data_IF_701954910239
#
_entry.id   IF_701954910239
#
_cell.length_a   1.000
_cell.length_b   1.000
_cell.length_c   1.000
_cell.angle_alpha   90.00
_cell.angle_beta   90.00
_cell.angle_gamma   90.00
#
_symmetry.space_group_name_H-M   'P 1'
#
loop_
_entity.id
_entity.type
_entity.pdbx_description
1 polymer ?
#
# COMPACT_ATOMS: atom_id res chain seq x y z
N UNK A 1 26.93 -71.23 -9.92
CA UNK A 1 25.72 -71.25 -11.29
C UNK A 1 25.06 -69.92 -10.14
N UNK A 2 25.26 -68.58 -9.91
CA UNK A 2 25.24 -67.56 -10.88
C UNK A 2 23.50 -67.66 -10.84
N UNK A 3 22.88 -66.82 -9.59
CA UNK A 3 23.00 -65.35 -9.93
C UNK A 3 20.70 -64.83 -10.33
N UNK A 4 20.25 -64.71 -9.37
CA UNK A 4 19.40 -63.53 -9.81
C UNK A 4 18.48 -63.02 -8.57
N UNK A 5 18.94 -62.25 -7.49
CA UNK A 5 17.90 -61.62 -7.03
C UNK A 5 17.47 -60.15 -7.77
N UNK A 6 16.16 -60.08 -8.13
CA UNK A 6 15.90 -58.90 -8.95
C UNK A 6 15.23 -57.81 -8.05
N UNK A 7 16.23 -57.38 -7.27
CA UNK A 7 16.01 -55.90 -7.00
C UNK A 7 14.85 -54.87 -7.70
N UNK A 8 13.67 -55.14 -7.12
CA UNK A 8 12.67 -54.30 -7.68
C UNK A 8 12.99 -52.81 -7.39
N UNK A 9 12.85 -51.65 -8.44
CA UNK A 9 13.30 -50.71 -8.20
C UNK A 9 12.30 -50.24 -7.64
N UNK A 10 12.71 -49.45 -6.63
CA UNK A 10 11.76 -48.33 -5.66
C UNK A 10 11.26 -47.44 -6.73
N UNK A 11 10.29 -47.20 -7.11
CA UNK A 11 9.70 -46.57 -8.00
C UNK A 11 9.33 -44.86 -7.32
N UNK A 12 10.68 -44.46 -7.05
CA UNK A 12 10.34 -43.28 -6.33
C UNK A 12 9.45 -42.33 -7.17
N UNK A 13 8.11 -42.56 -7.43
CA UNK A 13 6.98 -41.18 -7.72
C UNK A 13 7.26 -40.09 -6.83
N UNK A 14 8.38 -39.13 -7.11
CA UNK A 14 8.34 -38.23 -6.61
C UNK A 14 7.84 -37.51 -7.99
N UNK A 15 6.43 -37.24 -7.20
CA UNK A 15 5.58 -36.13 -7.57
C UNK A 15 6.46 -34.80 -8.12
N UNK A 16 6.81 -34.58 -9.37
CA UNK A 16 7.67 -33.52 -9.36
C UNK A 16 5.85 -32.94 -10.13
N UNK A 17 4.92 -32.15 -9.60
CA UNK A 17 4.72 -31.38 -9.76
C UNK A 17 5.43 -30.40 -11.02
N UNK A 18 4.74 -30.72 -12.20
CA UNK A 18 5.90 -29.42 -12.75
C UNK A 18 5.27 -28.66 -12.61
N UNK A 19 6.43 -27.77 -12.07
CA UNK A 19 6.30 -26.20 -12.59
C UNK A 19 6.32 -26.05 -13.55
N UNK A 20 4.95 -25.30 -13.78
CA UNK A 20 4.69 -24.93 -14.98
C UNK A 20 5.47 -23.76 -14.90
N UNK A 21 5.85 -22.51 -16.19
CA UNK A 21 6.64 -21.30 -16.09
C UNK A 21 5.68 -20.44 -15.28
N UNK A 22 6.99 -20.25 -14.29
CA UNK A 22 6.28 -18.84 -13.00
C UNK A 22 5.33 -17.73 -13.85
N UNK A 23 4.04 -18.54 -13.17
CA UNK A 23 2.52 -17.77 -13.68
C UNK A 23 2.79 -17.06 -12.56
N UNK A 24 3.82 -15.43 -12.66
CA UNK A 24 3.24 -14.74 -12.23
C UNK A 24 2.05 -14.31 -12.11
N UNK A 25 1.15 -14.46 -11.23
CA UNK A 25 -0.58 -14.18 -11.07
C UNK A 25 -0.48 -13.27 -9.93
N UNK A 26 0.63 -12.47 -9.96
CA UNK A 26 0.09 -11.09 -9.47
C UNK A 26 -1.05 -10.91 -9.63
N UNK A 27 -1.89 -10.78 -8.45
CA UNK A 27 -3.34 -10.22 -8.91
C UNK A 27 -3.35 -9.25 -9.71
N UNK A 28 -4.35 -8.57 -10.34
CA UNK A 28 -4.21 -7.36 -11.72
C UNK A 28 -3.70 -6.19 -10.48
N UNK A 29 -3.13 -5.95 -10.32
CA UNK A 29 -2.75 -4.28 -9.48
C UNK A 29 -4.05 -3.59 -9.81
N UNK A 30 -4.56 -3.52 -8.40
CA UNK A 30 -5.73 -2.49 -8.35
C UNK A 30 -5.62 -1.10 -8.94
N UNK A 31 -6.98 -1.06 -10.15
CA UNK A 31 -6.53 -0.13 -10.97
C UNK A 31 -6.35 1.03 -10.20
N UNK A 32 -5.67 2.21 -10.23
CA UNK A 32 -5.72 3.47 -9.18
C UNK A 32 -6.70 3.93 -9.24
N UNK A 33 -8.02 4.43 -9.94
CA UNK A 33 -9.52 4.74 -8.91
C UNK A 33 -10.30 3.76 -8.55
N UNK A 34 -9.82 2.75 -7.96
CA UNK A 34 -10.97 1.94 -7.02
C UNK A 34 -10.73 2.32 -5.13
N UNK A 35 -11.50 3.09 -5.27
CA UNK A 35 -11.34 3.39 -3.47
C UNK A 35 -11.68 2.22 -2.42
N UNK A 36 -12.07 0.91 -2.61
CA UNK A 36 -11.89 -0.47 -2.35
C UNK A 36 -10.53 -0.67 -1.38
N UNK A 37 -9.75 0.10 -1.50
CA UNK A 37 -8.22 -0.47 -0.96
C UNK A 37 -8.09 0.45 0.12
N UNK A 38 -8.47 1.21 0.06
CA UNK A 38 -8.74 2.74 1.00
C UNK A 38 -9.73 2.28 2.49
N UNK A 39 -10.08 1.27 2.12
CA UNK A 39 -11.27 0.84 3.41
C UNK A 39 -10.86 0.28 4.25
N UNK A 40 -9.46 -0.13 4.87
CA UNK A 40 -8.61 -0.64 5.80
C UNK A 40 -8.06 0.70 6.72
N UNK A 41 -8.08 1.93 5.58
CA UNK A 41 -7.43 2.81 6.38
C UNK A 41 -7.88 3.98 7.20
N UNK A 42 -9.79 3.75 6.91
CA UNK A 42 -11.05 4.46 7.44
C UNK A 42 -11.36 3.66 8.60
N UNK A 43 -10.63 3.01 9.30
CA UNK A 43 -11.64 1.87 10.46
C UNK A 43 -12.32 2.63 11.44
N UNK A 44 -12.13 4.13 11.66
CA UNK A 44 -12.98 4.95 12.48
C UNK A 44 -13.71 5.21 12.03
N UNK A 45 -14.23 5.19 10.71
CA UNK A 45 -15.33 5.87 10.03
C UNK A 45 -16.36 4.90 9.34
N UNK A 46 -17.48 4.88 9.12
CA UNK A 46 -18.35 4.44 8.14
C UNK A 46 -18.33 4.14 7.19
N UNK A 47 -17.39 3.33 6.34
CA UNK A 47 -17.10 3.59 5.04
C UNK A 47 -18.65 3.23 4.05
N UNK A 48 -19.31 3.14 4.05
CA UNK A 48 -20.76 3.11 3.72
C UNK A 48 -21.53 4.62 3.66
N UNK A 49 -20.96 5.52 4.70
CA UNK A 49 -21.31 6.87 4.99
C UNK A 49 -20.33 8.01 4.02
N UNK A 50 -18.43 7.30 4.03
CA UNK A 50 -17.58 8.32 4.47
C UNK A 50 -17.33 8.57 2.82
N UNK A 51 -17.41 9.68 2.35
CA UNK A 51 -16.66 10.36 1.00
C UNK A 51 -15.41 10.95 1.02
N UNK A 52 -15.03 10.58 0.80
CA UNK A 52 -13.26 11.01 0.71
C UNK A 52 -12.80 12.31 0.60
N UNK A 53 -13.57 13.02 -0.65
CA UNK A 53 -14.00 14.61 -1.35
C UNK A 53 -14.42 15.34 -0.64
N UNK A 54 -15.22 14.77 0.19
CA UNK A 54 -16.27 15.69 1.51
C UNK A 54 -15.40 16.29 2.35
N UNK A 55 -14.32 15.56 2.82
CA UNK A 55 -13.25 15.65 4.14
C UNK A 55 -11.80 15.74 3.53
N UNK A 56 -11.36 16.46 2.99
CA UNK A 56 -10.06 16.33 2.01
C UNK A 56 -8.93 16.67 2.81
N UNK A 57 -9.10 17.21 4.15
CA UNK A 57 -8.16 17.37 5.02
C UNK A 57 -7.39 16.23 5.93
N UNK A 58 -8.75 15.30 5.94
CA UNK A 58 -8.87 14.58 7.11
C UNK A 58 -8.59 12.90 5.92
N UNK A 59 -8.98 13.16 5.02
CA UNK A 59 -8.62 12.03 3.93
C UNK A 59 -6.96 11.84 3.66
N UNK A 60 -6.72 13.14 3.14
CA UNK A 60 -5.27 13.20 2.69
C UNK A 60 -4.43 12.94 4.14
N UNK A 61 -4.43 13.30 5.13
CA UNK A 61 -3.57 13.37 6.80
C UNK A 61 -3.55 12.00 6.64
N UNK A 62 -4.87 11.11 6.87
CA UNK A 62 -5.00 9.64 6.75
C UNK A 62 -3.82 8.51 5.97
N UNK A 63 -4.01 8.90 4.72
CA UNK A 63 -3.10 8.51 3.79
C UNK A 63 -1.93 8.97 4.01
N UNK A 64 -1.38 9.95 3.98
CA UNK A 64 -0.06 10.26 4.97
C UNK A 64 0.31 9.97 5.84
N UNK A 65 -0.65 9.29 7.12
CA UNK A 65 -0.01 8.54 8.01
C UNK A 65 0.27 6.95 7.74
N UNK A 66 -0.89 6.50 7.06
CA UNK A 66 -0.84 5.14 7.37
C UNK A 66 -1.03 4.39 5.44
N UNK A 67 -1.03 5.38 4.65
CA UNK A 67 -1.05 4.61 3.23
C UNK A 67 -0.31 4.26 2.93
N UNK A 68 -0.16 3.26 1.97
CA UNK A 68 0.75 2.47 1.43
C UNK A 68 1.11 3.19 0.00
N UNK A 69 1.82 2.95 -0.75
CA UNK A 69 2.09 3.23 -2.74
C UNK A 69 0.86 3.43 -3.01
N UNK A 70 -0.34 2.50 -3.17
CA UNK A 70 -1.19 2.49 -3.89
C UNK A 70 -2.15 3.65 -3.28
N UNK A 71 -2.26 3.69 -1.96
CA UNK A 71 -3.21 4.59 -1.27
C UNK A 71 -2.48 6.34 -1.94
N UNK A 72 -1.27 6.27 -1.83
CA UNK A 72 -0.78 7.52 -2.25
C UNK A 72 -0.97 7.88 -3.61
N UNK A 73 -0.92 6.65 -4.56
CA UNK A 73 -1.15 6.86 -5.58
C UNK A 73 -2.38 7.64 -5.93
N UNK A 74 -3.44 7.36 -5.59
CA UNK A 74 -4.58 7.49 -5.50
C UNK A 74 -4.63 9.04 -5.04
N UNK A 75 -4.07 9.51 -3.46
CA UNK A 75 -4.25 10.66 -3.44
C UNK A 75 -3.58 11.56 -4.20
N UNK A 76 -2.81 10.75 -5.10
CA UNK A 76 -2.19 12.28 -5.88
C UNK A 76 -2.91 12.54 -7.28
N UNK A 77 -3.57 11.30 -7.74
CA UNK A 77 -4.62 11.37 -8.98
C UNK A 77 -6.02 12.35 -7.95
N UNK A 78 -6.62 12.17 -6.93
CA UNK A 78 -7.50 12.76 -6.78
C UNK A 78 -7.42 14.33 -6.20
N UNK A 79 -6.45 14.42 -5.17
CA UNK A 79 -6.21 16.07 -4.77
C UNK A 79 -5.23 16.56 -5.61
N UNK A 80 -5.35 17.76 -5.46
CA UNK A 80 -3.97 18.86 -5.94
C UNK A 80 -3.03 18.58 -4.99
N UNK A 81 -1.71 18.82 -5.54
CA UNK A 81 -0.72 19.29 -4.80
C UNK A 81 -0.64 19.78 -3.74
N UNK A 82 -1.39 21.41 -4.38
CA UNK A 82 -1.51 22.51 -3.10
C UNK A 82 -2.21 22.38 -2.07
N UNK A 83 -3.83 21.37 -2.19
CA UNK A 83 -4.24 20.95 -0.73
C UNK A 83 -3.23 19.45 -0.60
N UNK A 84 -2.52 18.86 -0.93
CA UNK A 84 -1.78 17.47 -0.21
C UNK A 84 -0.70 18.88 0.68
N UNK A 85 -0.30 19.92 0.03
CA UNK A 85 0.97 20.39 0.91
C UNK A 85 0.41 21.13 1.55
N UNK A 86 -0.65 21.51 1.89
CA UNK A 86 -1.21 22.64 2.59
C UNK A 86 -1.99 21.76 4.15
N UNK A 87 -2.53 20.45 3.91
CA UNK A 87 -2.63 19.83 5.00
C UNK A 87 -0.99 19.19 5.48
N UNK A 88 -0.08 19.09 5.23
CA UNK A 88 1.51 18.57 5.55
C UNK A 88 1.63 19.77 6.36
N UNK A 89 1.66 20.95 5.92
CA UNK A 89 1.45 22.31 6.70
C UNK A 89 0.94 22.57 8.21
N UNK A 90 -0.25 22.59 7.78
CA UNK A 90 -1.77 22.96 9.01
C UNK A 90 -2.12 21.36 9.97
N UNK A 91 -1.94 20.17 9.62
CA UNK A 91 -2.22 18.98 10.24
C UNK A 91 -1.09 19.05 11.40
N UNK A 92 -1.70 19.19 12.78
CA UNK A 92 -1.11 18.55 13.85
C UNK A 92 -0.89 16.96 14.23
N UNK A 93 -1.98 16.56 13.38
CA UNK A 93 -2.15 15.05 13.81
C UNK A 93 -1.11 13.75 13.30
N UNK A 94 -0.43 14.42 12.33
CA UNK A 94 0.85 13.52 11.26
C UNK A 94 1.60 13.53 12.44
N UNK A 95 2.20 12.23 12.46
CA UNK A 95 3.21 11.87 13.16
C UNK A 95 4.92 12.68 12.82
N UNK A 96 5.32 13.45 13.56
CA UNK A 96 6.91 14.31 13.34
C UNK A 96 7.61 12.89 12.51
N UNK A 97 7.43 11.51 12.11
CA UNK A 97 8.15 11.38 11.26
C UNK A 97 7.31 11.06 9.96
N UNK A 98 6.33 11.25 9.59
CA UNK A 98 5.52 11.30 8.37
C UNK A 98 5.59 12.45 8.21
N UNK A 99 5.47 13.34 9.06
CA UNK A 99 5.39 15.07 8.55
C UNK A 99 6.94 15.42 7.88
N UNK A 100 8.22 15.04 8.25
CA UNK A 100 9.57 14.98 8.29
C UNK A 100 9.78 14.27 6.49
N UNK A 101 9.17 13.05 6.55
CA UNK A 101 9.10 12.58 5.16
C UNK A 101 8.11 13.23 3.89
N UNK A 102 7.28 13.55 4.56
CA UNK A 102 6.28 14.55 3.49
C UNK A 102 7.10 15.68 3.18
N UNK A 103 7.41 16.41 4.18
CA UNK A 103 8.15 17.34 4.18
C UNK A 103 9.41 17.11 2.92
N UNK A 104 10.06 16.62 2.95
CA UNK A 104 11.63 16.44 2.05
C UNK A 104 10.64 16.11 0.19
N UNK A 105 9.72 15.00 0.40
CA UNK A 105 9.31 14.68 -0.88
C UNK A 105 8.44 15.94 -1.36
N UNK A 106 7.50 16.97 -0.63
CA UNK A 106 7.16 18.23 -1.38
C UNK A 106 7.57 19.59 -1.11
N UNK A 107 9.01 19.09 -0.51
CA UNK A 107 10.39 20.42 -0.80
C UNK A 107 9.74 21.50 0.40
N UNK A 108 9.05 20.92 1.03
CA UNK A 108 8.24 21.88 2.28
C UNK A 108 9.57 22.28 3.80
N UNK A 109 10.04 23.44 3.55
CA UNK A 109 10.60 23.39 4.78
C UNK A 109 10.27 23.25 6.31
N UNK A 110 10.90 22.64 7.45
CA UNK A 110 10.25 21.85 8.57
C UNK A 110 9.20 23.31 9.54
N UNK A 111 10.38 24.05 9.27
CA UNK A 111 9.29 25.35 10.02
C UNK A 111 8.02 26.05 9.24
N UNK A 112 7.79 24.98 8.31
CA UNK A 112 6.30 25.41 8.45
C UNK A 112 5.49 24.79 8.84
N UNK A 113 5.62 23.21 9.45
CA UNK A 113 4.73 22.32 9.38
C UNK A 113 4.48 22.34 10.50
N UNK A 114 3.49 22.24 10.74
CA UNK A 114 2.52 22.36 12.22
C UNK A 114 2.95 21.08 13.36
N UNK A 115 2.99 20.06 12.67
CA UNK A 115 3.39 19.09 13.50
C UNK A 115 5.18 18.63 13.77
N UNK A 116 5.34 19.50 13.73
CA UNK A 116 7.22 19.68 13.75
C UNK A 116 7.72 20.83 14.81
N UNK A 117 6.36 21.70 15.28
CA UNK A 117 6.54 23.04 16.31
C UNK A 117 6.08 22.34 17.44
#
# INVERSE_FOLDING_TARGET
>A
MWLSFAAKPVSAQRNRKEEGPCQARWPPIASPSDPEHLKPFFWDVNAETFDPEAYPAYTIGRILEFGNEEAVRWLKATFSEDQIKEVIRTDQRLSPRSASFWALVYHIPPQDIAALK
#
